data_IF_188551325601
#
_entry.id   IF_188551325601
#
_cell.length_a   1.000
_cell.length_b   1.000
_cell.length_c   1.000
_cell.angle_alpha   90.00
_cell.angle_beta   90.00
_cell.angle_gamma   90.00
#
_symmetry.space_group_name_H-M   'P 1'
#
loop_
_entity.id
_entity.type
_entity.pdbx_description
1 polymer ?
#
# COMPACT_ATOMS: atom_id res chain seq x y z
N UNK A 1 21.14 -13.82 -9.73
CA UNK A 1 21.27 -12.47 -9.72
C UNK A 1 19.91 -11.93 -10.26
N UNK A 2 19.39 -11.14 -9.61
CA UNK A 2 17.81 -10.50 -9.96
C UNK A 2 18.09 -9.58 -11.39
N UNK A 3 17.06 -9.58 -12.02
CA UNK A 3 17.82 -8.85 -13.67
C UNK A 3 16.70 -7.65 -12.81
N UNK A 4 17.66 -6.46 -13.07
CA UNK A 4 16.84 -5.54 -13.58
C UNK A 4 15.83 -5.04 -14.93
N UNK A 5 14.25 -4.76 -14.48
CA UNK A 5 13.89 -4.68 -15.61
C UNK A 5 13.51 -3.23 -16.53
N UNK A 6 13.77 -2.69 -17.42
CA UNK A 6 14.12 -1.40 -18.57
C UNK A 6 13.12 -1.05 -19.12
N UNK A 7 12.51 -2.22 -19.58
CA UNK A 7 11.23 -2.07 -20.77
C UNK A 7 9.85 -1.85 -20.29
N UNK A 8 9.68 -0.97 -20.58
CA UNK A 8 7.45 -0.68 -20.28
C UNK A 8 6.69 -1.54 -20.85
N UNK A 9 6.03 -1.66 -20.23
CA UNK A 9 4.96 -2.88 -21.16
C UNK A 9 3.55 -3.28 -19.64
N UNK A 10 2.77 -4.08 -20.39
CA UNK A 10 2.22 -4.86 -19.53
C UNK A 10 2.81 -6.03 -18.34
N UNK A 11 1.89 -6.06 -17.37
CA UNK A 11 2.81 -6.57 -16.12
C UNK A 11 2.22 -8.18 -16.16
N UNK A 12 0.85 -8.36 -17.04
CA UNK A 12 0.55 -9.87 -17.11
C UNK A 12 0.26 -9.61 -18.90
N UNK A 13 0.57 -11.35 -19.18
CA UNK A 13 -0.28 -11.25 -20.51
C UNK A 13 -1.70 -11.64 -20.50
N UNK A 14 -2.20 -12.11 -21.66
CA UNK A 14 -3.43 -12.52 -22.20
C UNK A 14 -3.96 -13.70 -20.76
N UNK A 15 -3.23 -14.85 -20.86
CA UNK A 15 -2.76 -15.97 -19.80
C UNK A 15 -3.15 -15.72 -18.30
N UNK A 16 -2.85 -14.38 -18.24
CA UNK A 16 -2.61 -13.83 -16.76
C UNK A 16 -1.52 -14.26 -16.08
N UNK A 17 -0.74 -14.60 -16.74
CA UNK A 17 1.05 -14.77 -16.06
C UNK A 17 1.71 -13.51 -16.55
N UNK A 18 2.61 -13.47 -15.14
CA UNK A 18 3.78 -12.51 -15.26
C UNK A 18 4.70 -12.35 -16.85
N UNK A 19 4.85 -11.27 -17.25
CA UNK A 19 5.59 -10.79 -18.90
C UNK A 19 7.10 -11.39 -18.42
N UNK A 20 7.12 -10.28 -17.45
CA UNK A 20 9.11 -10.78 -16.99
C UNK A 20 9.25 -10.63 -15.45
N UNK A 21 10.14 -11.15 -14.62
CA UNK A 21 10.00 -10.97 -13.07
C UNK A 21 11.03 -10.31 -12.94
N UNK A 22 11.52 -9.63 -11.91
CA UNK A 22 12.96 -9.01 -11.56
C UNK A 22 12.59 -7.70 -10.53
N UNK A 23 13.56 -6.40 -10.26
CA UNK A 23 13.03 -5.39 -9.77
C UNK A 23 13.36 -4.13 -10.75
N UNK A 24 12.44 -3.24 -10.31
CA UNK A 24 12.89 -2.17 -11.39
C UNK A 24 12.99 -0.50 -10.26
N UNK A 25 13.64 0.49 -10.88
CA UNK A 25 13.68 1.94 -9.49
C UNK A 25 12.34 2.74 -10.07
N UNK A 26 11.47 2.19 -11.18
CA UNK A 26 10.29 3.06 -10.91
C UNK A 26 9.39 1.85 -11.51
N UNK A 27 8.23 2.34 -11.48
CA UNK A 27 6.73 1.59 -12.08
C UNK A 27 6.38 1.78 -13.50
N UNK A 28 7.22 0.68 -14.04
CA UNK A 28 7.38 0.69 -16.19
C UNK A 28 6.57 -0.38 -16.25
N UNK A 29 6.01 -1.30 -15.09
CA UNK A 29 4.61 -1.85 -15.60
C UNK A 29 3.66 -2.03 -15.05
N UNK A 30 2.85 -1.81 -16.62
CA UNK A 30 1.37 -1.45 -15.64
C UNK A 30 0.25 -2.47 -15.33
N UNK A 31 -0.21 -2.33 -14.28
CA UNK A 31 -0.95 -3.05 -13.42
C UNK A 31 -2.34 -3.24 -13.99
N UNK A 32 -3.22 -4.14 -14.10
CA UNK A 32 -4.67 -3.76 -14.17
C UNK A 32 -4.54 -5.58 -13.69
N UNK A 33 -5.44 -4.86 -12.38
CA UNK A 33 -6.49 -5.62 -11.88
C UNK A 33 -7.23 -6.82 -12.38
N UNK A 34 -8.04 -6.44 -13.25
CA UNK A 34 -9.05 -7.13 -14.43
C UNK A 34 -7.92 -8.32 -15.15
N UNK A 35 -6.93 -8.40 -15.63
CA UNK A 35 -5.64 -8.80 -15.91
C UNK A 35 -5.76 -10.24 -14.61
N UNK A 36 -5.60 -10.25 -13.88
CA UNK A 36 -5.51 -11.27 -13.32
C UNK A 36 -6.48 -12.24 -13.44
N UNK A 37 -5.97 -13.70 -13.59
CA UNK A 37 -6.88 -14.99 -13.55
C UNK A 37 -6.84 -15.57 -12.51
N UNK A 38 -6.70 -15.24 -11.43
CA UNK A 38 -6.84 -15.74 -10.25
C UNK A 38 -8.37 -16.21 -9.99
N UNK A 39 -8.65 -16.68 -8.84
CA UNK A 39 -10.21 -16.42 -7.75
C UNK A 39 -10.02 -15.29 -7.19
N UNK A 40 -11.23 -14.57 -6.90
CA UNK A 40 -11.07 -12.67 -6.13
C UNK A 40 -10.31 -13.14 -5.28
N UNK A 41 -10.83 -14.19 -4.38
CA UNK A 41 -10.48 -13.96 -2.89
C UNK A 41 -8.59 -14.28 -2.96
N UNK A 42 -8.19 -14.37 -3.77
CA UNK A 42 -7.08 -14.67 -3.68
C UNK A 42 -6.26 -13.38 -3.82
N UNK A 43 -6.54 -12.43 -4.62
CA UNK A 43 -6.17 -11.24 -5.02
C UNK A 43 -5.90 -10.58 -3.63
N UNK A 44 -5.00 -10.15 -3.75
CA UNK A 44 -4.88 -8.83 -2.00
C UNK A 44 -3.99 -7.23 -2.56
N UNK A 45 -4.90 -6.23 -2.13
CA UNK A 45 -4.01 -5.01 -3.00
C UNK A 45 -3.88 -4.44 -1.24
N UNK A 46 -2.78 -3.54 -1.46
CA UNK A 46 -2.50 -2.24 0.20
C UNK A 46 -1.74 -1.55 -0.18
N UNK A 47 -2.02 -0.46 0.66
CA UNK A 47 -1.05 0.77 0.81
C UNK A 47 -0.48 0.59 2.39
N UNK A 48 0.64 0.66 2.16
CA UNK A 48 1.43 0.89 3.43
C UNK A 48 2.02 2.40 3.84
N UNK A 49 1.51 2.95 4.92
CA UNK A 49 2.85 4.08 5.19
C UNK A 49 3.70 4.19 6.69
N UNK A 50 4.90 4.33 6.51
CA UNK A 50 5.32 4.44 7.54
C UNK A 50 6.02 6.15 7.78
N UNK A 51 5.61 6.56 8.51
CA UNK A 51 6.29 8.30 8.71
C UNK A 51 6.96 7.89 9.90
N UNK A 52 7.92 7.95 10.34
CA UNK A 52 8.96 8.38 11.25
C UNK A 52 10.04 9.41 11.29
N UNK A 53 10.30 9.44 12.85
CA UNK A 53 11.44 10.12 13.47
C UNK A 53 12.58 9.45 14.40
N UNK A 54 13.38 10.31 14.71
CA UNK A 54 14.25 9.57 15.27
C UNK A 54 13.84 8.83 16.96
N UNK A 55 12.66 8.97 17.39
CA UNK A 55 12.11 8.43 18.19
C UNK A 55 10.55 7.85 17.87
N UNK A 56 9.78 8.36 17.21
CA UNK A 56 8.45 7.78 16.73
C UNK A 56 8.35 7.16 15.83
N UNK A 57 7.51 6.45 15.70
CA UNK A 57 6.57 5.56 14.47
C UNK A 57 4.99 5.81 14.30
N UNK A 58 4.53 6.43 12.70
CA UNK A 58 3.35 5.97 13.01
C UNK A 58 3.31 5.32 11.25
N UNK A 59 2.18 3.85 11.29
CA UNK A 59 2.21 3.17 10.09
C UNK A 59 0.82 3.05 9.98
N UNK A 60 0.43 3.54 8.84
CA UNK A 60 -1.13 3.47 8.28
C UNK A 60 -0.79 2.14 7.41
N UNK A 61 -2.18 1.71 7.02
CA UNK A 61 -2.68 0.26 6.16
C UNK A 61 -4.26 0.59 5.88
N UNK A 62 -4.10 0.53 4.69
CA UNK A 62 -5.69 0.10 4.06
C UNK A 62 -5.12 -0.88 2.68
N UNK A 63 -6.06 -2.29 3.44
CA UNK A 63 -5.37 -3.34 2.45
C UNK A 63 -7.39 -3.74 1.95
N UNK A 64 -7.27 -4.58 0.89
CA UNK A 64 -8.29 -5.16 0.50
C UNK A 64 -7.94 -6.80 -0.34
N UNK A 65 -8.04 -7.80 0.73
CA UNK A 65 -7.89 -9.06 0.68
C UNK A 65 -8.86 -9.54 -0.13
N UNK A 66 -9.73 -9.08 -0.70
CA UNK A 66 -10.99 -9.50 -1.54
C UNK A 66 -12.09 -10.10 -0.15
N UNK A 67 -11.64 -11.17 0.40
CA UNK A 67 -12.50 -11.82 1.78
C UNK A 67 -12.67 -11.17 2.77
N UNK A 68 -11.63 -9.62 2.98
CA UNK A 68 -11.54 -9.27 4.34
C UNK A 68 -10.67 -7.88 3.79
N UNK A 69 -11.01 -6.94 4.35
CA UNK A 69 -10.12 -5.50 4.73
C UNK A 69 -9.59 -4.85 5.94
N UNK A 70 -8.42 -4.31 5.62
CA UNK A 70 -8.01 -4.16 7.57
C UNK A 70 -7.69 -2.55 7.57
N UNK A 71 -8.27 -1.59 8.07
CA UNK A 71 -7.66 -0.44 8.47
C UNK A 71 -6.59 -0.65 9.83
N UNK A 72 -5.37 -0.41 9.61
CA UNK A 72 -4.32 -0.49 10.66
C UNK A 72 -3.49 0.96 10.89
N UNK A 73 -3.90 0.86 12.25
CA UNK A 73 -2.84 1.98 12.64
C UNK A 73 -2.13 1.67 13.72
N UNK A 74 -0.51 2.10 13.47
CA UNK A 74 0.46 1.52 14.39
C UNK A 74 0.89 2.92 15.16
N UNK A 75 1.75 3.05 16.54
CA UNK A 75 2.18 3.88 16.85
C UNK A 75 3.38 3.28 17.87
N UNK A 76 4.66 3.66 17.06
CA UNK A 76 6.01 3.03 17.67
C UNK A 76 6.73 4.18 18.59
N UNK A 77 7.50 3.62 19.57
CA UNK A 77 8.53 4.02 20.22
C UNK A 77 9.65 3.62 20.25
N UNK A 78 10.44 4.16 19.41
CA UNK A 78 12.05 3.24 18.70
C UNK A 78 12.69 4.01 20.21
N UNK A 79 12.38 4.92 21.25
CA UNK A 79 13.34 4.88 22.41
C UNK A 79 13.31 4.00 23.50
N UNK A 80 12.09 2.73 23.11
CA UNK A 80 11.87 1.77 23.92
C UNK A 80 11.40 0.80 23.00
N UNK A 81 11.84 -0.86 23.48
CA UNK A 81 11.02 -1.66 22.69
C UNK A 81 9.02 -1.49 22.79
N UNK A 82 8.52 -0.63 22.36
CA UNK A 82 7.31 -0.27 22.45
C UNK A 82 6.28 -0.17 21.23
N UNK A 83 5.46 -0.58 21.07
CA UNK A 83 4.05 -0.62 20.07
C UNK A 83 2.51 -0.95 20.39
N UNK A 84 2.07 0.32 19.69
CA UNK A 84 0.34 -0.53 19.77
C UNK A 84 -0.16 -0.38 18.57
N UNK A 85 -0.88 -1.27 18.43
CA UNK A 85 -1.48 -1.81 16.96
C UNK A 85 -2.80 -1.71 17.39
N UNK A 86 -3.62 -1.29 16.15
CA UNK A 86 -5.08 -1.43 15.96
C UNK A 86 -5.41 -1.72 14.69
N UNK A 87 -6.14 -2.97 14.21
CA UNK A 87 -6.52 -3.59 12.94
C UNK A 87 -8.25 -3.30 13.46
N UNK A 88 -8.64 -2.86 12.26
CA UNK A 88 -10.15 -2.58 12.27
C UNK A 88 -10.38 -3.19 10.65
N UNK A 89 -10.91 -4.80 11.12
CA UNK A 89 -11.39 -5.60 10.32
C UNK A 89 -12.78 -5.19 9.93
N UNK A 90 -12.78 -5.68 7.81
CA UNK A 90 -14.46 -5.27 7.64
C UNK A 90 -14.94 -6.72 6.71
N UNK A 91 -15.84 -7.14 6.57
CA UNK A 91 -15.99 -8.11 5.25
C UNK A 91 -16.09 -7.82 3.92
N UNK A 92 -15.77 -8.91 2.70
CA UNK A 92 -16.11 -8.54 1.83
C UNK A 92 -15.61 -7.08 0.87
N UNK A 93 -14.35 -6.94 1.35
CA UNK A 93 -14.56 -5.65 0.25
C UNK A 93 -14.45 -6.11 -1.50
N UNK A 94 -13.70 -7.19 -1.76
CA UNK A 94 -13.52 -7.67 -3.24
C UNK A 94 -13.47 -7.07 -3.75
N UNK A 95 -12.52 -5.69 -3.56
CA UNK A 95 -11.65 -5.13 -4.67
C UNK A 95 -12.34 -3.78 -5.00
N UNK A 96 -13.47 -3.95 -4.19
CA UNK A 96 -14.27 -2.47 -3.81
C UNK A 96 -13.66 -1.51 -3.25
N UNK A 97 -12.40 -1.37 -2.60
CA UNK A 97 -11.82 -0.51 -2.11
C UNK A 97 -11.31 0.66 -3.14
N UNK A 98 -10.63 -0.22 -4.46
CA UNK A 98 -10.84 0.88 -5.35
C UNK A 98 -9.51 1.68 -5.55
N UNK A 99 -8.29 0.77 -5.10
CA UNK A 99 -6.76 1.06 -5.64
C UNK A 99 -6.34 1.15 -6.75
N UNK A 100 -5.65 2.62 -7.09
CA UNK A 100 -5.99 2.63 -7.89
C UNK A 100 -4.04 2.04 -9.00
N UNK A 101 -3.83 1.92 -10.22
CA UNK A 101 -3.00 0.57 -11.15
C UNK A 101 -1.93 1.39 -10.93
N UNK A 102 -1.66 2.59 -10.27
CA UNK A 102 -0.65 3.52 -9.87
C UNK A 102 -0.31 4.32 -8.78
N UNK A 103 0.76 3.88 -7.74
CA UNK A 103 1.04 5.08 -6.68
C UNK A 103 1.71 6.34 -6.74
N UNK A 104 1.43 6.94 -8.04
CA UNK A 104 1.44 7.86 -9.24
C UNK A 104 -0.09 8.73 -9.06
N UNK A 105 -1.02 8.05 -8.83
CA UNK A 105 -2.21 9.01 -8.90
C UNK A 105 -3.60 8.21 -7.80
N UNK A 106 -4.38 8.77 -8.09
CA UNK A 106 -5.84 8.32 -7.40
C UNK A 106 -5.64 8.27 -6.17
N UNK A 107 -6.69 8.37 -5.44
CA UNK A 107 -7.16 8.29 -4.11
C UNK A 107 -7.99 6.39 -3.40
N UNK A 108 -7.26 6.77 -2.11
CA UNK A 108 -7.64 5.68 -1.54
C UNK A 108 -8.19 5.73 -0.24
N UNK A 109 -9.81 5.68 -0.10
CA UNK A 109 -10.06 6.03 1.29
C UNK A 109 -11.40 4.96 1.44
N UNK A 110 -11.51 4.51 3.18
CA UNK A 110 -12.26 3.69 3.69
C UNK A 110 -12.38 4.32 4.42
N UNK A 111 -14.10 4.40 4.81
CA UNK A 111 -14.90 4.88 6.08
C UNK A 111 -15.77 3.33 6.54
N UNK A 112 -15.27 3.02 8.10
CA UNK A 112 -16.13 2.90 8.98
C UNK A 112 -16.70 3.38 9.93
N UNK A 113 -17.95 2.87 10.38
CA UNK A 113 -18.44 3.25 12.52
C UNK A 113 -17.50 4.00 13.17
N UNK A 114 -16.00 3.16 13.12
CA UNK A 114 -14.89 3.39 14.11
C UNK A 114 -13.77 3.45 13.31
N UNK A 115 -13.94 3.77 12.26
CA UNK A 115 -12.71 4.45 11.99
C UNK A 115 -12.53 5.38 10.36
N UNK A 116 -11.97 6.11 9.89
CA UNK A 116 -11.63 6.59 8.87
C UNK A 116 -10.47 6.60 8.54
N UNK A 117 -10.03 6.34 7.04
CA UNK A 117 -8.35 6.30 6.28
C UNK A 117 -8.73 7.03 4.96
N UNK A 118 -8.18 7.48 4.68
CA UNK A 118 -8.15 8.29 3.41
C UNK A 118 -6.39 8.89 3.28
N UNK A 119 -6.10 8.31 1.61
CA UNK A 119 -4.94 8.50 1.29
C UNK A 119 -5.18 9.19 -0.31
N UNK A 120 -4.28 10.46 -0.41
CA UNK A 120 -4.57 11.02 -1.25
C UNK A 120 -3.54 11.19 -2.02
N UNK A 121 -3.43 10.83 -3.50
CA UNK A 121 -2.00 11.58 -4.49
C UNK A 121 -2.49 12.98 -5.44
N UNK A 122 -2.32 14.15 -4.91
CA UNK A 122 -2.08 15.33 -5.37
C UNK A 122 -1.50 14.92 -6.77
N UNK A 123 -1.79 16.26 -7.53
CA UNK A 123 -0.85 16.65 -9.21
C UNK A 123 0.01 16.82 -8.87
N UNK A 124 0.39 17.72 -8.01
CA UNK A 124 1.96 17.33 -7.87
C UNK A 124 2.74 16.61 -6.96
N UNK A 125 2.65 15.50 -7.02
CA UNK A 125 3.00 14.28 -6.29
C UNK A 125 2.95 14.19 -4.81
N UNK A 126 2.34 15.24 -4.41
CA UNK A 126 2.29 15.23 -2.84
C UNK A 126 1.09 14.58 -2.42
N UNK A 127 1.73 13.51 -1.34
CA UNK A 127 0.35 12.42 -0.54
C UNK A 127 -0.01 13.85 0.62
N UNK A 128 -1.32 13.11 0.88
CA UNK A 128 -1.94 13.89 2.19
C UNK A 128 -2.46 12.49 2.77
N UNK A 129 -1.77 12.07 4.22
CA UNK A 129 -2.66 10.60 5.05
C UNK A 129 -3.40 11.51 5.69
N UNK A 130 -5.12 10.75 5.82
CA UNK A 130 -5.75 10.81 7.11
C UNK A 130 -6.30 9.70 8.10
N UNK A 131 -5.75 9.28 9.04
CA UNK A 131 -6.59 8.35 9.99
C UNK A 131 -6.80 8.58 10.57
N UNK A 132 -8.00 8.44 11.27
CA UNK A 132 -9.16 8.19 12.35
C UNK A 132 -9.53 6.58 12.65
N UNK A 133 -9.37 6.53 14.19
CA UNK A 133 -9.46 5.47 14.80
C UNK A 133 -10.42 5.53 16.14
N UNK A 134 -11.70 5.55 16.73
CA UNK A 134 -12.30 5.55 17.66
C UNK A 134 -12.11 5.02 18.90
N UNK A 135 -11.83 3.91 19.08
CA UNK A 135 -10.99 3.13 20.16
C UNK A 135 -9.71 2.39 20.07
N UNK A 136 -8.63 3.59 19.86
CA UNK A 136 -7.10 2.92 19.36
C UNK A 136 -6.55 2.66 20.94
N UNK A 137 -6.41 3.10 22.49
CA UNK A 137 -5.89 2.91 23.09
C UNK A 137 -6.47 3.20 24.33
N UNK A 138 -7.11 2.23 24.96
CA UNK A 138 -7.49 2.74 26.94
C UNK A 138 -9.23 3.33 26.31
N UNK A 139 -9.63 2.89 24.95
CA UNK A 139 -11.08 3.31 24.94
C UNK A 139 -10.97 5.00 24.51
N UNK A 140 -9.90 5.45 24.34
CA UNK A 140 -9.97 7.52 23.52
C UNK A 140 -9.25 6.67 21.84
N UNK A 141 -9.58 8.03 21.34
CA UNK A 141 -9.52 7.72 20.08
C UNK A 141 -8.16 8.70 19.14
N UNK A 142 -7.68 8.25 18.40
CA UNK A 142 -6.61 8.81 17.89
C UNK A 142 -6.89 9.27 16.08
N UNK A 143 -6.19 10.41 15.86
CA UNK A 143 -6.28 10.92 14.54
C UNK A 143 -4.98 10.85 14.40
N UNK A 144 -4.52 11.17 13.16
CA UNK A 144 -3.22 11.43 12.55
C UNK A 144 -3.79 12.19 10.90
N UNK A 145 -2.89 13.20 10.61
CA UNK A 145 -2.80 13.77 9.50
C UNK A 145 -0.90 14.04 9.24
N UNK A 146 -1.03 13.32 8.09
CA UNK A 146 0.30 13.72 7.69
C UNK A 146 0.21 14.00 5.73
N UNK A 147 1.47 15.28 5.20
CA UNK A 147 1.92 15.73 3.99
C UNK A 147 3.22 15.17 4.16
N UNK A 148 3.14 13.79 2.70
CA UNK A 148 4.63 13.84 2.66
C UNK A 148 4.85 14.61 0.64
N UNK A 149 5.63 14.89 0.86
CA UNK A 149 6.26 15.55 -0.09
C UNK A 149 8.05 15.12 -0.71
N UNK A 150 8.58 15.83 -1.91
CA UNK A 150 9.87 15.31 -2.01
C UNK A 150 10.06 13.69 -2.34
N UNK A 151 9.22 13.47 -3.44
CA UNK A 151 8.97 12.11 -3.70
C UNK A 151 10.69 11.87 -4.38
N UNK A 152 11.05 10.84 -3.87
CA UNK A 152 12.57 10.84 -4.56
C UNK A 152 12.84 10.59 -6.10
N UNK A 153 13.48 10.44 -6.57
CA UNK A 153 13.52 10.09 -8.04
C UNK A 153 13.31 8.33 -8.44
N UNK A 154 14.17 7.60 -7.62
CA UNK A 154 14.13 5.92 -7.56
C UNK A 154 13.26 5.54 -6.31
N UNK A 155 12.51 4.46 -7.09
CA UNK A 155 11.88 3.79 -5.77
C UNK A 155 12.55 2.40 -6.08
N UNK A 156 11.70 1.31 -5.21
CA UNK A 156 12.45 -0.06 -5.17
C UNK A 156 10.74 -0.85 -5.99
N UNK A 157 10.59 -0.94 -6.88
CA UNK A 157 9.76 -2.11 -7.16
C UNK A 157 10.01 -3.35 -7.51
N UNK A 158 9.38 -4.26 -6.91
CA UNK A 158 9.79 -5.67 -7.22
C UNK A 158 8.36 -6.96 -8.03
N UNK A 159 8.97 -7.52 -8.88
CA UNK A 159 7.99 -8.35 -9.27
C UNK A 159 8.27 -9.80 -9.11
N UNK A 160 7.97 -10.29 -8.39
CA UNK A 160 8.22 -11.83 -8.08
C UNK A 160 7.36 -12.69 -8.11
N UNK A 161 7.41 -14.02 -8.97
CA UNK A 161 6.40 -14.88 -9.34
C UNK A 161 6.39 -15.94 -7.83
N UNK A 162 5.37 -16.01 -7.22
CA UNK A 162 5.52 -17.10 -6.08
C UNK A 162 5.71 -18.82 -7.07
N UNK A 163 7.01 -19.11 -6.25
CA UNK A 163 7.40 -20.77 -6.73
C UNK A 163 7.40 -20.81 -8.07
N UNK A 164 7.03 -21.73 -8.80
CA UNK A 164 6.79 -21.79 -10.40
C UNK A 164 5.43 -21.46 -11.02
N UNK A 165 4.73 -20.91 -10.70
CA UNK A 165 3.44 -20.57 -10.90
C UNK A 165 3.14 -19.08 -11.15
N UNK A 166 3.37 -19.03 -12.30
CA UNK A 166 3.71 -17.52 -12.83
C UNK A 166 2.41 -16.91 -13.03
N UNK A 167 0.91 -17.24 -12.63
CA UNK A 167 0.20 -16.47 -12.51
C UNK A 167 -0.35 -15.83 -10.36
N UNK A 168 0.73 -16.27 -9.67
CA UNK A 168 0.83 -16.14 -8.42
C UNK A 168 2.12 -15.58 -8.27
N UNK A 169 1.82 -14.12 -7.90
CA UNK A 169 3.12 -13.23 -7.76
C UNK A 169 2.53 -12.33 -6.68
N UNK A 170 3.90 -11.38 -6.43
CA UNK A 170 4.01 -10.26 -6.00
C UNK A 170 4.71 -9.16 -6.45
N UNK A 171 3.76 -8.08 -6.76
CA UNK A 171 4.14 -6.64 -7.45
C UNK A 171 4.04 -5.40 -6.03
N UNK A 172 5.06 -5.23 -6.37
CA UNK A 172 5.01 -3.93 -5.17
C UNK A 172 6.45 -2.81 -5.37
N UNK A 173 5.80 -2.00 -4.84
CA UNK A 173 6.80 -0.67 -4.92
C UNK A 173 6.58 0.08 -3.54
N UNK A 174 7.89 0.35 -3.29
CA UNK A 174 8.44 1.07 -1.77
C UNK A 174 9.15 2.17 -2.42
N UNK A 175 8.33 3.59 -1.84
CA UNK A 175 8.86 4.76 -2.15
C UNK A 175 9.43 5.24 -0.91
N UNK A 176 10.67 5.24 -0.42
CA UNK A 176 11.51 5.75 0.46
C UNK A 176 11.79 7.07 1.08
N UNK A 177 11.83 7.69 1.81
CA UNK A 177 12.56 8.77 2.52
C UNK A 177 12.11 10.14 1.97
N UNK A 178 10.73 10.33 1.18
CA UNK A 178 9.61 11.28 1.60
C UNK A 178 10.03 12.11 2.51
N UNK A 179 9.95 13.21 2.53
CA UNK A 179 9.78 14.40 3.71
C UNK A 179 8.15 14.52 3.80
N UNK A 180 8.42 13.72 5.44
CA UNK A 180 7.11 14.30 6.02
C UNK A 180 6.31 15.43 7.20
N UNK A 181 5.75 15.85 6.83
CA UNK A 181 4.97 16.99 8.04
C UNK A 181 3.43 16.48 8.48
N UNK A 182 3.35 16.43 9.56
CA UNK A 182 1.92 16.33 10.53
C UNK A 182 2.04 16.67 11.86
#
# INVERSE_FOLDING_TARGET
MQKELTNAGPLLNERGELCEAGYARRLIKAYDRRAIKAAAHRIKEWDYYLIMNGRWGVALTIDDNSYMGLLGFSLLDFSRPWEHTCNIIYPFPGGKTGFPASSAEGDVAVKRKNADFCFKVLPDGTRKLTAWVQNFMNKKPIAAEFTLTEEPEDSMVIVTPFAEDKKAFYYNQKINCMRAAG
#
